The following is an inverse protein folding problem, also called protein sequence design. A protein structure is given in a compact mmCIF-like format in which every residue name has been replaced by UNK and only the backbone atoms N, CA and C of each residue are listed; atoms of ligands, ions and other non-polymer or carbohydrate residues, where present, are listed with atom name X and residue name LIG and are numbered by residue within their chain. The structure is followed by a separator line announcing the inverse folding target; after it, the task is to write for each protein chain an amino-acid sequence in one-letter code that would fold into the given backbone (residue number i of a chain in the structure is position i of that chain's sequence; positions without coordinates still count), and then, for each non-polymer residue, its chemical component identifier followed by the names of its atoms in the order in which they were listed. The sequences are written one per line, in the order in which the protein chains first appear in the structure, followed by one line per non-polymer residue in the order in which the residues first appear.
data_IF_075697545168
#
_entry.id   IF_075697545168
#
_cell.length_a   1.000
_cell.length_b   1.000
_cell.length_c   1.000
_cell.angle_alpha   90.00
_cell.angle_beta   90.00
_cell.angle_gamma   90.00
#
_symmetry.space_group_name_H-M   'P 1'
#
loop_
_entity.id
_entity.type
_entity.pdbx_description
1 polymer ?
#
# COMPACT_ATOMS: atom_id res chain seq x y z
N UNK A 1 -1.13 -32.81 -3.56
CA UNK A 1 -1.53 -31.39 -3.32
C UNK A 1 -0.33 -30.79 -2.42
N UNK A 2 -0.15 -29.82 -3.22
CA UNK A 2 1.10 -28.56 -2.04
C UNK A 2 0.02 -28.38 -1.47
N UNK A 3 0.80 -28.50 0.10
CA UNK A 3 -0.15 -27.98 1.19
C UNK A 3 -0.07 -26.02 0.90
N UNK A 4 0.85 -25.44 0.44
CA UNK A 4 1.32 -24.09 0.33
C UNK A 4 1.26 -23.67 -1.24
N UNK A 5 0.87 -22.37 -1.14
CA UNK A 5 0.71 -21.95 -2.97
C UNK A 5 2.52 -21.68 -2.77
N UNK A 6 3.05 -20.48 -1.82
CA UNK A 6 4.41 -19.63 -1.73
C UNK A 6 5.15 -20.21 -0.68
N UNK A 7 5.73 -21.38 -0.41
CA UNK A 7 5.97 -22.41 0.53
C UNK A 7 7.18 -21.34 1.33
N UNK A 8 8.22 -20.97 0.41
CA UNK A 8 9.11 -20.19 1.14
C UNK A 8 8.73 -18.52 1.67
N UNK A 9 7.59 -18.11 1.37
CA UNK A 9 6.87 -17.16 2.25
C UNK A 9 5.79 -17.79 3.26
N UNK A 10 5.07 -18.75 3.14
CA UNK A 10 4.49 -19.22 3.91
C UNK A 10 4.83 -19.84 5.16
N UNK A 11 5.73 -20.39 5.02
CA UNK A 11 6.85 -21.00 6.18
C UNK A 11 7.81 -20.22 6.75
N UNK A 12 8.27 -19.10 6.33
CA UNK A 12 8.87 -18.28 6.74
C UNK A 12 9.10 -18.06 8.20
N UNK A 13 10.62 -17.96 9.01
CA UNK A 13 10.66 -17.88 10.20
C UNK A 13 10.40 -15.95 10.40
N UNK A 14 9.83 -15.76 11.96
CA UNK A 14 9.49 -14.54 12.38
C UNK A 14 10.40 -13.55 12.40
N UNK A 15 11.65 -13.77 12.08
CA UNK A 15 12.89 -12.85 11.91
C UNK A 15 12.88 -12.41 10.74
N UNK A 16 13.20 -13.78 9.91
CA UNK A 16 13.14 -13.27 8.38
C UNK A 16 11.67 -12.68 7.53
N UNK A 17 10.60 -12.52 8.25
CA UNK A 17 9.58 -12.27 8.16
C UNK A 17 9.42 -10.36 8.31
N UNK A 18 9.97 -10.24 9.85
CA UNK A 18 10.20 -9.66 10.19
C UNK A 18 11.07 -8.15 9.22
N UNK A 19 12.08 -8.95 8.90
CA UNK A 19 13.13 -8.25 8.13
C UNK A 19 12.34 -7.53 6.47
N UNK A 20 11.40 -9.17 6.05
CA UNK A 20 10.88 -8.83 4.56
C UNK A 20 9.77 -7.77 4.87
N UNK A 21 9.24 -7.36 6.17
CA UNK A 21 8.04 -6.78 6.27
C UNK A 21 8.75 -5.20 6.65
N UNK A 22 9.82 -5.17 6.81
CA UNK A 22 10.77 -3.53 7.11
C UNK A 22 11.19 -2.89 5.84
N UNK A 23 11.50 -3.89 4.90
CA UNK A 23 12.01 -3.89 3.70
C UNK A 23 10.74 -3.06 2.78
N UNK A 24 9.70 -3.87 2.93
CA UNK A 24 8.39 -3.56 2.01
C UNK A 24 8.30 -2.58 2.56
N UNK A 25 7.86 -2.08 3.99
CA UNK A 25 7.48 -1.17 4.21
C UNK A 25 8.56 -0.03 4.43
N UNK A 26 9.39 0.25 3.80
CA UNK A 26 10.72 1.44 3.58
C UNK A 26 10.30 1.46 2.10
N UNK A 27 9.90 0.42 1.30
CA UNK A 27 10.05 0.80 -0.17
C UNK A 27 8.62 1.31 -0.49
N UNK A 28 6.76 0.73 0.59
CA UNK A 28 5.84 1.19 0.74
C UNK A 28 5.93 3.00 0.71
N UNK A 29 6.56 3.35 1.88
CA UNK A 29 6.98 4.73 1.91
C UNK A 29 7.65 5.77 0.93
N UNK A 30 8.41 4.95 0.20
CA UNK A 30 9.40 5.79 -0.96
C UNK A 30 8.24 6.02 -1.97
N UNK A 31 7.78 4.43 -2.51
CA UNK A 31 6.86 5.02 -3.20
C UNK A 31 5.59 5.61 -3.14
N UNK A 32 4.90 5.62 -2.36
CA UNK A 32 3.62 6.87 -1.26
C UNK A 32 4.21 8.11 -1.59
N UNK A 33 5.62 8.38 -1.40
CA UNK A 33 6.04 9.77 -1.51
C UNK A 33 5.62 10.30 -2.85
N UNK A 34 5.12 9.57 -3.87
CA UNK A 34 5.34 10.28 -5.11
C UNK A 34 3.80 10.65 -5.54
N UNK A 35 2.76 10.00 -4.07
CA UNK A 35 1.45 10.77 -4.14
C UNK A 35 1.29 12.00 -3.68
N UNK A 36 0.66 12.98 -4.51
CA UNK A 36 0.45 14.20 -3.96
C UNK A 36 -0.09 14.22 -2.29
N UNK A 37 -1.20 13.55 -1.53
CA UNK A 37 -1.32 13.52 -0.73
C UNK A 37 -0.59 13.32 0.54
N UNK A 38 -0.01 11.90 0.12
CA UNK A 38 1.21 11.52 1.09
C UNK A 38 2.82 12.67 1.19
N UNK A 39 3.06 12.79 0.03
CA UNK A 39 3.98 13.96 -0.50
C UNK A 39 3.99 14.83 0.79
N UNK A 40 2.64 15.30 0.79
CA UNK A 40 2.58 16.94 1.81
C UNK A 40 2.25 15.78 3.24
N UNK A 41 1.93 14.81 3.41
CA UNK A 41 1.50 14.65 4.70
C UNK A 41 2.91 13.55 5.36
N UNK A 42 3.79 13.49 4.01
CA UNK A 42 4.80 12.49 5.33
C UNK A 42 6.13 14.10 5.28
N UNK A 43 6.02 14.64 4.46
CA UNK A 43 6.97 16.24 4.74
C UNK A 43 6.69 16.84 6.34
N UNK A 44 5.11 16.71 6.38
CA UNK A 44 4.68 17.63 7.51
C UNK A 44 4.86 16.74 9.08
N UNK A 45 5.50 15.47 8.82
CA UNK A 45 5.44 14.24 9.55
C UNK A 45 7.22 14.14 10.02
N UNK A 46 7.91 14.65 9.42
CA UNK A 46 9.45 14.31 8.65
C UNK A 46 9.64 12.74 8.77
N UNK A 47 8.41 12.10 7.89
CA UNK A 47 8.50 10.78 7.23
C UNK A 47 9.19 10.66 5.82
N UNK A 48 10.19 9.84 5.88
CA UNK A 48 10.53 9.04 4.91
C UNK A 48 11.27 7.66 5.31
N UNK A 49 11.57 6.81 4.18
CA UNK A 49 12.00 5.27 4.04
C UNK A 49 13.53 4.95 5.40
N UNK A 50 13.98 6.57 4.82
CA UNK A 50 15.50 6.27 6.07
C UNK A 50 14.54 6.32 7.50
N UNK A 51 13.83 7.27 7.67
CA UNK A 51 12.84 7.66 9.16
C UNK A 51 12.58 6.39 9.59
N UNK A 52 12.26 5.54 9.06
CA UNK A 52 12.11 3.98 9.26
C UNK A 52 13.03 3.00 9.79
N UNK A 53 13.12 3.10 10.85
CA UNK A 53 14.02 1.67 11.15
C UNK A 53 13.83 1.15 12.17
N UNK A 54 12.85 0.51 12.41
CA UNK A 54 11.95 -0.46 12.73
C UNK A 54 10.69 -0.99 12.36
N UNK A 55 9.79 -2.40 12.78
CA UNK A 55 8.38 -2.03 12.32
C UNK A 55 8.23 -1.50 13.40
N UNK A 56 8.32 -1.02 14.40
CA UNK A 56 7.76 0.02 15.60
C UNK A 56 7.24 1.36 15.12
N UNK A 57 8.53 1.78 13.93
CA UNK A 57 8.31 3.09 13.12
C UNK A 57 7.08 2.95 12.66
N UNK A 58 6.28 2.51 12.25
CA UNK A 58 4.74 2.17 11.51
C UNK A 58 3.83 3.52 12.84
N UNK A 59 4.45 3.44 13.68
CA UNK A 59 3.42 4.21 14.15
C UNK A 59 3.29 5.45 14.37
N UNK A 60 4.52 5.98 13.62
CA UNK A 60 4.81 7.55 13.47
C UNK A 60 4.12 8.12 12.55
N UNK A 61 3.36 7.11 11.29
CA UNK A 61 2.77 7.23 9.92
C UNK A 61 1.08 7.60 10.64
N UNK A 62 0.61 8.86 9.72
CA UNK A 62 -0.68 9.02 10.26
C UNK A 62 -1.49 7.92 9.25
N UNK A 63 -2.86 7.56 10.36
CA UNK A 63 -3.89 7.15 9.50
C UNK A 63 -4.03 7.90 8.41
N UNK A 64 -4.41 6.73 7.45
CA UNK A 64 -5.47 7.47 5.97
C UNK A 64 -6.88 6.89 6.32
N UNK A 65 -7.66 8.26 6.46
CA UNK A 65 -9.27 7.85 6.74
C UNK A 65 -10.31 7.64 5.21
N UNK A 66 -11.19 7.20 5.35
CA UNK A 66 -12.12 7.25 3.95
C UNK A 66 -12.51 8.91 3.65
N UNK A 67 -12.25 10.30 4.65
CA UNK A 67 -12.15 11.38 4.44
C UNK A 67 -11.12 11.84 3.61
N UNK A 68 -10.40 11.39 4.22
CA UNK A 68 -9.21 11.68 3.03
C UNK A 68 -8.96 11.43 1.39
N UNK A 69 -9.48 10.17 1.47
CA UNK A 69 -9.59 9.86 0.00
C UNK A 69 -10.73 10.66 -0.77
N UNK A 70 -11.54 10.87 -0.37
CA UNK A 70 -12.81 11.42 -0.77
C UNK A 70 -12.13 12.81 -1.43
N UNK A 71 -11.86 13.59 0.24
CA UNK A 71 -11.39 15.29 -0.16
C UNK A 71 -10.03 14.90 -1.54
N UNK A 72 -9.34 14.09 -1.47
CA UNK A 72 -8.22 13.73 -3.20
C UNK A 72 -9.17 12.88 -3.79
N UNK A 73 -9.80 13.04 -4.13
CA UNK A 73 -10.54 12.31 -5.56
C UNK A 73 -10.00 13.27 -6.44
N UNK A 74 -9.91 12.31 -7.86
CA UNK A 74 -9.92 10.85 -7.67
C UNK A 74 -8.51 10.40 -7.49
N UNK A 75 -7.53 11.27 -8.37
CA UNK A 75 -6.49 10.34 -8.08
C UNK A 75 -5.02 11.02 -6.75
N UNK A 76 -5.56 12.20 -6.04
CA UNK A 76 -4.57 12.35 -5.49
C UNK A 76 -3.78 11.74 -4.06
N UNK A 77 -4.23 10.25 -3.94
CA UNK A 77 -3.45 9.38 -3.55
C UNK A 77 -2.75 8.19 -4.43
N UNK A 78 -2.98 8.75 -5.83
CA UNK A 78 -2.55 7.73 -6.75
C UNK A 78 -1.29 8.11 -6.91
N UNK A 79 0.25 6.81 -6.87
CA UNK A 79 1.54 7.17 -6.53
C UNK A 79 2.18 6.80 -7.83
N UNK A 80 2.18 5.85 -8.74
CA UNK A 80 2.00 6.14 -9.70
C UNK A 80 1.86 6.53 -11.02
N UNK A 81 2.41 6.19 -12.04
CA UNK A 81 2.28 6.64 -13.79
C UNK A 81 0.62 6.20 -13.89
N UNK A 82 -0.57 7.00 -14.44
CA UNK A 82 -1.49 6.35 -15.17
C UNK A 82 -1.60 5.65 -16.16
N UNK A 83 -0.38 6.27 -16.48
CA UNK A 83 -0.43 4.89 -17.97
C UNK A 83 -0.02 3.56 -17.33
N UNK A 84 0.30 3.07 -16.49
CA UNK A 84 0.23 1.60 -15.37
C UNK A 84 -0.72 1.43 -14.79
N UNK A 85 -1.65 2.57 -14.89
CA UNK A 85 -3.12 2.02 -14.48
C UNK A 85 -3.54 0.87 -14.97
N UNK A 86 -3.64 -0.45 -14.58
CA UNK A 86 -4.60 -1.36 -15.39
C UNK A 86 -6.20 -1.79 -15.05
N UNK A 87 -6.58 -1.10 -13.52
CA UNK A 87 -7.56 -1.06 -13.35
C UNK A 87 -7.90 -0.16 -12.31
N UNK A 88 -9.43 0.25 -12.65
CA UNK A 88 -9.67 1.07 -11.28
C UNK A 88 -11.25 0.55 -10.68
N UNK A 89 -10.64 0.52 -9.37
CA UNK A 89 -12.19 0.64 -8.36
C UNK A 89 -12.57 1.88 -7.90
N UNK A 90 -14.22 1.63 -8.16
CA UNK A 90 -14.85 3.26 -7.26
C UNK A 90 -15.76 2.42 -6.24
N UNK A 91 -16.18 3.30 -5.23
CA UNK A 91 -17.10 3.00 -4.57
C UNK A 91 -18.70 3.61 -5.24
N UNK A 92 -19.74 3.43 -4.63
CA UNK A 92 -21.46 4.12 -4.94
C UNK A 92 -20.79 5.47 -5.04
N UNK A 93 -20.31 6.32 -4.05
CA UNK A 93 -19.95 7.45 -3.62
C UNK A 93 -21.78 8.27 -3.17
N UNK A 94 -22.11 7.44 -2.59
CA UNK A 94 -23.84 7.84 -2.39
C UNK A 94 -24.11 8.85 -1.48
N UNK A 95 -22.87 9.05 -0.37
CA UNK A 95 -22.88 9.95 0.47
C UNK A 95 -21.67 11.19 0.14
N UNK A 96 -21.66 11.38 -1.14
CA UNK A 96 -20.38 12.34 -1.49
C UNK A 96 -19.75 12.13 -2.43
N UNK A 97 -18.44 12.41 -2.69
CA UNK A 97 -16.63 11.71 -3.84
C UNK A 97 -16.73 10.58 -3.58
N UNK A 98 -17.04 9.37 -4.65
CA UNK A 98 -16.54 8.04 -4.19
C UNK A 98 -14.90 7.75 -3.86
N UNK A 99 -14.95 6.54 -3.01
CA UNK A 99 -13.71 6.04 -2.87
C UNK A 99 -13.16 5.40 -4.09
N UNK A 100 -11.72 6.17 -5.07
CA UNK A 100 -11.11 5.44 -6.14
C UNK A 100 -9.85 4.84 -5.93
N UNK A 101 -10.01 3.91 -6.01
CA UNK A 101 -8.47 3.10 -6.04
C UNK A 101 -7.99 2.38 -7.67
N UNK A 102 -6.85 2.82 -7.73
CA UNK A 102 -6.35 2.54 -8.86
C UNK A 102 -5.56 1.30 -9.00
N UNK A 103 -5.00 0.81 -9.44
CA UNK A 103 -4.17 -0.77 -9.84
C UNK A 103 -3.69 -1.02 -10.43
N UNK A 104 -2.59 -1.12 -10.24
CA UNK A 104 -1.07 -1.53 -11.60
C UNK A 104 -1.18 -3.41 -11.50
N UNK A 105 -0.71 -3.87 -12.42
CA UNK A 105 -0.55 -4.97 -12.94
C UNK A 105 0.09 -5.76 -11.45
N UNK A 106 1.16 -5.26 -11.39
CA UNK A 106 1.70 -5.62 -9.77
C UNK A 106 0.46 -5.54 -8.37
N UNK A 107 -0.35 -4.59 -8.72
CA UNK A 107 -1.24 -4.73 -7.38
C UNK A 107 -2.05 -5.88 -7.94
N UNK A 108 -2.60 -6.41 -8.71
CA UNK A 108 -3.10 -7.42 -9.47
C UNK A 108 -2.48 -8.57 -9.05
N UNK A 109 -1.52 -8.95 -9.41
CA UNK A 109 -0.62 -10.07 -9.57
C UNK A 109 -0.92 -10.10 -7.81
N UNK A 110 -0.50 -9.39 -6.66
CA UNK A 110 0.13 -9.21 -5.43
C UNK A 110 -1.34 -9.76 -4.82
N UNK A 111 -2.51 -9.22 -5.35
CA UNK A 111 -3.75 -9.79 -5.10
C UNK A 111 -4.23 -10.98 -5.09
N UNK A 112 -4.05 -11.56 -6.58
CA UNK A 112 -4.28 -12.97 -7.05
C UNK A 112 -3.24 -13.80 -6.11
N UNK A 113 -1.89 -13.72 -5.76
CA UNK A 113 -1.05 -14.57 -4.92
C UNK A 113 -1.68 -14.99 -3.53
N UNK A 114 -2.41 -13.43 -2.61
CA UNK A 114 -2.75 -13.71 -1.50
C UNK A 114 -4.24 -14.13 -1.75
N UNK A 115 -5.07 -13.94 -2.49
CA UNK A 115 -6.17 -14.90 -2.83
C UNK A 115 -5.75 -16.47 -2.78
N UNK A 116 -5.19 -17.09 -3.77
CA UNK A 116 -4.26 -17.95 -3.74
C UNK A 116 -4.27 -18.84 -2.72
N UNK A 117 -3.42 -18.13 -1.48
CA UNK A 117 -3.36 -18.74 -0.15
C UNK A 117 -4.55 -19.01 0.67
N UNK A 118 -5.67 -18.62 0.26
CA UNK A 118 -6.98 -18.63 1.06
C UNK A 118 -7.65 -20.06 0.31
N UNK A 119 -7.19 -20.49 -0.36
CA UNK A 119 -7.79 -21.42 -1.46
C UNK A 119 -7.37 -22.89 -0.62
#
# INVERSE_FOLDING_TARGET
MNQYWEEDIETMSREKLNELQLQRLRKTINIASNAPYYKNVFTQHGINADSIQSLEDIKKIPFTTKADMRKNYPFGLVAEDMSNAVRIHSSSGTTGNPTVIVHSQHDLDSWAHLFARCL
#
